data_IF_223732239130
#
_entry.id   IF_223732239130
#
_cell.length_a   1.000
_cell.length_b   1.000
_cell.length_c   1.000
_cell.angle_alpha   90.00
_cell.angle_beta   90.00
_cell.angle_gamma   90.00
#
_symmetry.space_group_name_H-M   'P 1'
#
loop_
_entity.id
_entity.type
_entity.pdbx_description
1 polymer ?
#
# COMPACT_ATOMS: atom_id res chain seq x y z
N UNK A 1 -0.84 -5.62 -0.61
CA UNK A 1 -0.41 -5.88 0.65
C UNK A 1 1.30 -6.64 1.20
N UNK A 2 1.01 -8.08 0.59
CA UNK A 2 2.48 -9.06 0.55
C UNK A 2 3.69 -8.20 0.49
N UNK A 3 3.75 -7.40 -1.31
CA UNK A 3 5.50 -6.55 -1.20
C UNK A 3 5.68 -5.46 0.02
N UNK A 4 4.46 -4.69 0.77
CA UNK A 4 4.60 -3.89 1.88
C UNK A 4 5.18 -4.15 2.98
N UNK A 5 4.32 -5.55 3.40
CA UNK A 5 4.84 -6.27 4.57
C UNK A 5 6.26 -6.53 4.61
N UNK A 6 7.45 -7.76 3.30
CA UNK A 6 7.93 -8.26 2.81
C UNK A 6 9.20 -6.29 2.76
N UNK A 7 9.24 -5.19 2.19
CA UNK A 7 9.75 -4.61 2.00
C UNK A 7 9.75 -3.89 3.46
N UNK A 8 9.31 -3.75 4.14
CA UNK A 8 8.96 -2.79 5.31
C UNK A 8 9.06 -3.62 6.51
N UNK A 9 10.05 -4.84 6.29
CA UNK A 9 9.63 -6.25 7.46
C UNK A 9 8.84 -6.02 8.65
N UNK A 10 7.13 -6.24 8.13
CA UNK A 10 6.23 -5.93 8.98
C UNK A 10 5.62 -7.42 9.56
N UNK A 11 5.67 -7.89 10.72
CA UNK A 11 4.92 -9.15 10.84
C UNK A 11 3.65 -9.42 10.85
N UNK A 12 3.01 -10.29 11.14
CA UNK A 12 1.49 -10.39 10.95
C UNK A 12 0.71 -9.16 11.90
N UNK A 13 1.13 -8.96 13.17
CA UNK A 13 0.71 -8.51 14.28
C UNK A 13 0.46 -6.76 13.55
N UNK A 14 0.95 -6.00 12.47
CA UNK A 14 0.73 -5.12 11.52
C UNK A 14 -0.42 -5.37 11.03
N UNK A 15 -1.55 -4.43 10.81
CA UNK A 15 -2.59 -4.04 9.85
C UNK A 15 -1.93 -2.74 9.14
N UNK A 16 -2.32 -3.61 7.73
CA UNK A 16 -2.14 -2.57 6.58
C UNK A 16 -2.88 -1.95 6.00
N UNK A 17 -2.86 -0.80 5.90
CA UNK A 17 -4.22 0.37 5.41
C UNK A 17 -3.79 0.63 4.09
N UNK A 18 -4.63 0.67 3.06
CA UNK A 18 -4.59 1.23 1.97
C UNK A 18 -5.20 2.27 1.77
N UNK A 19 -4.66 2.94 1.51
CA UNK A 19 -5.85 4.53 1.34
C UNK A 19 -6.44 4.09 -0.14
N UNK A 20 -7.91 4.69 -0.15
CA UNK A 20 -8.73 4.30 -1.54
C UNK A 20 -8.14 4.76 -2.66
N UNK A 21 -7.67 5.82 -2.34
CA UNK A 21 -6.72 6.85 -3.55
C UNK A 21 -5.68 5.94 -4.86
N UNK A 22 -5.65 4.92 -3.93
CA UNK A 22 -4.52 3.93 -4.52
C UNK A 22 -5.17 3.15 -5.43
N UNK A 23 -6.10 2.85 -3.94
CA UNK A 23 -7.25 1.39 -5.14
C UNK A 23 -7.61 2.27 -6.48
N UNK A 24 -8.01 3.11 -6.61
CA UNK A 24 -8.74 4.10 -7.93
C UNK A 24 -7.47 4.08 -8.92
N UNK A 25 -6.16 4.80 -8.17
CA UNK A 25 -5.44 4.64 -9.50
C UNK A 25 -4.89 3.36 -10.00
N UNK A 26 -4.79 1.85 -9.37
CA UNK A 26 -4.99 0.55 -9.79
C UNK A 26 -5.73 0.45 -10.78
N UNK A 27 -7.43 1.02 -10.33
CA UNK A 27 -8.41 0.30 -11.44
C UNK A 27 -8.60 1.71 -12.78
N UNK A 28 -7.70 2.68 -12.69
CA UNK A 28 -8.09 3.92 -13.20
C UNK A 28 -7.77 3.31 -14.59
N UNK A 29 -7.24 1.87 -14.86
CA UNK A 29 -7.16 1.85 -16.79
C UNK A 29 -8.24 0.60 -16.93
N UNK A 30 -8.79 0.44 -15.79
CA UNK A 30 -9.85 -0.82 -16.07
C UNK A 30 -9.44 -1.80 -15.42
N UNK A 31 -10.21 -3.22 -15.23
CA UNK A 31 -9.31 -3.87 -14.07
C UNK A 31 -8.42 -5.05 -15.12
N UNK A 32 -8.79 -4.93 -16.83
CA UNK A 32 -7.94 -5.39 -17.31
C UNK A 32 -6.17 -4.66 -17.46
N UNK A 33 -6.27 -3.56 -17.13
CA UNK A 33 -4.76 -2.71 -17.59
C UNK A 33 -4.17 -2.36 -16.18
N UNK A 34 -4.11 -2.64 -15.33
CA UNK A 34 -3.14 -2.22 -14.27
C UNK A 34 -2.10 -1.81 -14.49
N UNK A 35 -1.75 -0.28 -13.69
CA UNK A 35 -0.24 -0.06 -14.02
C UNK A 35 0.93 -1.68 -13.38
N UNK A 36 1.84 -1.02 -14.37
CA UNK A 36 2.92 -2.27 -14.44
C UNK A 36 3.91 -2.13 -12.89
N UNK A 37 4.30 -0.55 -12.54
CA UNK A 37 4.75 -0.30 -11.83
C UNK A 37 4.01 0.71 -11.12
N UNK A 38 3.85 1.11 -9.88
CA UNK A 38 3.26 2.29 -8.93
C UNK A 38 4.27 2.97 -7.72
N UNK A 39 4.64 3.55 -7.93
CA UNK A 39 5.17 4.84 -6.74
C UNK A 39 4.19 5.30 -5.45
N UNK A 40 4.27 4.54 -4.70
CA UNK A 40 3.73 4.71 -3.32
C UNK A 40 4.64 4.88 -1.93
N UNK A 41 3.94 5.71 -1.03
CA UNK A 41 4.60 6.16 0.30
C UNK A 41 4.34 4.96 1.11
N UNK A 42 4.46 4.74 2.55
CA UNK A 42 4.16 3.79 3.38
C UNK A 42 4.94 4.77 4.67
N UNK A 43 3.95 4.73 5.46
CA UNK A 43 4.02 5.52 6.89
C UNK A 43 3.80 4.20 7.92
N UNK A 44 4.45 3.94 8.99
CA UNK A 44 4.88 2.95 9.58
C UNK A 44 4.63 3.62 11.46
N UNK A 45 3.17 3.88 11.64
CA UNK A 45 3.21 3.68 13.22
C UNK A 45 3.38 2.38 13.97
N UNK A 46 4.65 2.05 14.84
CA UNK A 46 5.04 0.83 15.14
C UNK A 46 4.44 1.01 17.05
N UNK A 47 3.87 1.83 17.39
CA UNK A 47 3.11 1.80 18.51
C UNK A 47 1.47 1.36 18.50
N UNK A 48 1.10 1.70 17.32
CA UNK A 48 -0.07 1.23 17.03
C UNK A 48 -0.30 -0.02 16.17
N UNK A 49 1.03 -0.50 15.95
CA UNK A 49 1.45 -1.46 14.83
C UNK A 49 0.37 -1.03 13.20
N UNK A 50 0.18 0.11 12.77
CA UNK A 50 -0.29 0.32 11.55
C UNK A 50 0.34 1.12 10.70
N UNK A 51 0.20 0.35 9.70
CA UNK A 51 1.11 1.20 8.30
C UNK A 51 0.16 1.33 7.04
N UNK A 52 0.03 2.78 6.68
CA UNK A 52 -0.58 3.46 6.07
C UNK A 52 -0.11 3.29 4.91
N UNK A 53 -0.42 2.95 3.67
CA UNK A 53 -0.02 3.10 2.15
C UNK A 53 -0.71 4.05 1.31
N UNK A 54 -0.43 5.04 0.81
CA UNK A 54 -0.90 5.63 0.15
C UNK A 54 0.03 5.86 -1.32
N UNK A 55 -0.56 6.83 -2.26
CA UNK A 55 0.09 7.59 -3.43
C UNK A 55 0.96 8.08 -2.82
N UNK A 56 2.47 8.00 -4.56
CA UNK A 56 3.54 9.04 -3.62
C UNK A 56 3.47 9.99 -4.68
N UNK A 57 2.79 11.27 -4.24
CA UNK A 57 2.59 12.94 -4.43
C UNK A 57 4.26 12.88 -4.56
#
# INVERSE_FOLDING_TARGET
EAEVRRRMRLDDEYIIRIDPELNELIWSRGAGNPPRVLRIYVRVDREEKVANVGPSR
#
